data_IF_865787777185
#
_entry.id   IF_865787777185
#
_cell.length_a   1.000
_cell.length_b   1.000
_cell.length_c   1.000
_cell.angle_alpha   90.00
_cell.angle_beta   90.00
_cell.angle_gamma   90.00
#
_symmetry.space_group_name_H-M   'P 1'
#
loop_
_entity.id
_entity.type
_entity.pdbx_description
1 polymer ?
#
# COMPACT_ATOMS: atom_id res chain seq x y z
N UNK A 1 35.26 -34.73 77.52
CA UNK A 1 35.03 -33.43 77.43
C UNK A 1 34.68 -33.61 75.55
N UNK A 2 33.08 -33.56 76.24
CA UNK A 2 32.29 -34.37 75.39
C UNK A 2 31.89 -33.48 74.10
N UNK A 3 31.88 -34.73 73.05
CA UNK A 3 31.77 -33.87 71.73
C UNK A 3 30.47 -33.09 71.52
N UNK A 4 29.96 -32.22 71.05
CA UNK A 4 28.49 -31.62 70.83
C UNK A 4 28.58 -32.22 69.52
N UNK A 5 27.23 -32.94 69.62
CA UNK A 5 26.31 -33.20 68.65
C UNK A 5 25.39 -32.47 67.66
N UNK A 6 25.88 -31.81 66.92
CA UNK A 6 25.22 -30.87 65.90
C UNK A 6 23.47 -31.17 65.97
N UNK A 7 22.47 -30.44 66.22
CA UNK A 7 21.18 -30.59 66.41
C UNK A 7 20.47 -30.54 64.97
N UNK A 8 19.99 -30.79 64.14
CA UNK A 8 19.45 -30.28 62.71
C UNK A 8 18.02 -29.72 62.98
N UNK A 9 18.04 -28.38 62.03
CA UNK A 9 17.01 -27.56 62.48
C UNK A 9 15.94 -28.23 62.01
N UNK A 10 14.83 -27.35 62.97
CA UNK A 10 13.26 -27.82 63.27
C UNK A 10 12.89 -26.40 62.40
N UNK A 11 12.21 -27.14 61.63
CA UNK A 11 11.13 -26.12 60.55
C UNK A 11 10.22 -25.85 61.18
N UNK A 12 9.75 -24.81 61.51
CA UNK A 12 8.33 -24.25 62.53
C UNK A 12 8.09 -22.73 61.52
N UNK A 13 6.82 -22.33 61.91
CA UNK A 13 6.15 -22.62 60.04
C UNK A 13 6.63 -20.70 59.76
N UNK A 14 6.14 -20.32 58.69
CA UNK A 14 6.35 -18.98 58.53
C UNK A 14 4.91 -17.93 58.58
N UNK A 15 5.63 -17.36 59.74
CA UNK A 15 4.74 -15.98 59.72
C UNK A 15 4.91 -15.39 58.84
N UNK A 16 4.07 -15.37 57.76
CA UNK A 16 3.43 -14.69 56.77
C UNK A 16 2.58 -13.28 57.67
N UNK A 17 3.43 -12.42 57.43
CA UNK A 17 3.60 -11.20 57.79
C UNK A 17 2.35 -10.87 56.56
N UNK A 18 1.14 -10.89 56.62
CA UNK A 18 0.01 -10.28 55.14
C UNK A 18 0.38 -8.95 55.51
N UNK A 19 1.51 -8.26 54.59
CA UNK A 19 1.46 -7.23 54.09
C UNK A 19 0.41 -6.90 52.93
N UNK A 20 -0.50 -6.02 52.95
CA UNK A 20 -1.60 -5.42 51.94
C UNK A 20 -1.02 -5.62 50.68
N UNK A 21 -1.46 -6.13 49.71
CA UNK A 21 -0.86 -6.65 48.35
C UNK A 21 -0.79 -5.65 47.17
N UNK A 22 -0.82 -3.95 48.08
CA UNK A 22 -0.83 -3.07 47.24
C UNK A 22 0.85 -2.90 47.36
N UNK A 23 1.67 -3.02 48.28
CA UNK A 23 2.99 -3.22 48.17
C UNK A 23 3.83 -4.14 47.30
N UNK A 24 3.36 -5.06 46.70
CA UNK A 24 4.23 -6.50 46.26
C UNK A 24 4.31 -5.72 44.73
N UNK A 25 3.78 -4.38 44.02
CA UNK A 25 3.71 -4.15 42.70
C UNK A 25 4.84 -3.34 42.55
N UNK A 26 5.72 -3.43 41.72
CA UNK A 26 6.76 -2.72 41.55
C UNK A 26 6.28 -1.45 41.28
N UNK A 27 6.88 -0.52 41.64
CA UNK A 27 6.82 0.91 42.07
C UNK A 27 7.40 1.88 40.90
N UNK A 28 7.77 1.12 40.03
CA UNK A 28 8.54 2.01 38.80
C UNK A 28 7.40 2.21 37.82
N UNK A 29 7.64 3.20 36.91
CA UNK A 29 6.26 3.46 35.92
C UNK A 29 6.59 2.72 34.93
N UNK A 30 5.26 2.39 34.23
CA UNK A 30 4.53 1.38 33.26
C UNK A 30 5.71 2.27 32.18
N UNK A 31 6.44 0.90 31.53
CA UNK A 31 6.86 0.90 30.14
C UNK A 31 6.39 1.22 29.08
N UNK A 32 6.68 2.57 28.81
CA UNK A 32 6.13 2.91 27.81
C UNK A 32 5.93 2.06 26.47
N UNK A 33 4.57 1.66 26.43
CA UNK A 33 4.63 0.54 25.06
C UNK A 33 4.66 1.79 24.32
N UNK A 34 5.59 1.25 23.35
CA UNK A 34 5.75 1.70 21.78
C UNK A 34 4.74 2.02 21.13
N UNK A 35 4.18 3.00 21.04
CA UNK A 35 2.74 3.16 20.30
C UNK A 35 3.00 2.67 18.98
N UNK A 36 2.36 1.67 18.62
CA UNK A 36 2.54 1.52 16.83
C UNK A 36 2.74 2.72 16.25
N UNK A 37 3.64 2.78 15.27
CA UNK A 37 3.45 3.65 14.33
C UNK A 37 1.76 3.53 13.83
N UNK A 38 1.31 4.92 13.80
CA UNK A 38 0.01 4.98 12.73
C UNK A 38 0.72 4.25 10.76
N UNK A 39 -0.15 3.56 10.37
CA UNK A 39 -0.17 2.96 9.18
C UNK A 39 -0.02 4.30 8.28
N UNK A 40 1.56 3.91 7.54
CA UNK A 40 1.68 4.95 6.54
C UNK A 40 1.30 4.87 5.40
N UNK A 41 0.40 5.71 5.26
CA UNK A 41 -1.20 5.51 4.02
C UNK A 41 -0.02 5.91 2.74
N UNK A 42 -0.36 5.17 2.01
CA UNK A 42 1.10 5.42 0.46
C UNK A 42 -0.10 7.25 -0.33
N UNK A 43 0.77 7.59 -1.17
CA UNK A 43 0.19 9.27 -1.68
C UNK A 43 -0.70 8.60 -2.47
N UNK A 44 -1.26 9.32 -3.04
CA UNK A 44 -1.66 8.91 -4.09
C UNK A 44 -1.67 9.23 -5.77
N UNK A 45 -0.38 10.38 -5.25
CA UNK A 45 0.30 10.62 -6.57
C UNK A 45 1.53 9.49 -6.88
N UNK A 46 1.50 9.38 -8.28
CA UNK A 46 2.22 8.68 -8.65
C UNK A 46 2.81 9.04 -9.92
N UNK A 47 4.29 9.03 -10.33
CA UNK A 47 4.89 9.41 -11.28
C UNK A 47 4.32 8.61 -12.03
N UNK A 48 4.98 8.83 -13.69
CA UNK A 48 4.99 7.99 -14.91
C UNK A 48 6.42 6.68 -15.36
N UNK A 49 6.07 5.53 -15.01
CA UNK A 49 7.21 4.70 -15.77
C UNK A 49 7.89 5.13 -16.76
N UNK A 50 9.39 4.97 -16.79
CA UNK A 50 10.29 4.94 -17.96
C UNK A 50 10.70 4.31 -17.94
N UNK A 51 11.35 3.62 -19.70
CA UNK A 51 12.01 2.71 -20.14
C UNK A 51 13.41 2.46 -19.56
N UNK A 52 14.01 3.27 -20.04
CA UNK A 52 15.48 3.49 -19.88
C UNK A 52 16.09 3.80 -18.39
N UNK A 53 15.02 3.89 -17.89
CA UNK A 53 15.18 4.23 -16.09
C UNK A 53 15.77 2.70 -15.53
N UNK A 54 16.72 2.78 -14.60
CA UNK A 54 17.12 1.63 -13.36
C UNK A 54 15.34 1.36 -12.58
N UNK A 55 15.12 0.05 -12.44
CA UNK A 55 14.18 -0.27 -11.83
C UNK A 55 14.05 0.40 -10.30
N UNK A 56 14.90 0.09 -9.92
CA UNK A 56 15.08 1.52 -8.27
C UNK A 56 14.52 3.16 -8.33
N UNK A 57 14.74 3.40 -9.63
CA UNK A 57 14.63 5.32 -10.09
C UNK A 57 12.63 4.79 -10.31
N UNK A 58 12.33 3.96 -10.82
CA UNK A 58 10.97 3.67 -11.38
C UNK A 58 9.85 2.97 -10.43
N UNK A 59 10.62 3.11 -8.67
CA UNK A 59 9.90 2.80 -7.34
C UNK A 59 8.29 3.69 -7.21
N UNK A 60 7.14 2.44 -7.37
CA UNK A 60 5.93 3.36 -7.12
C UNK A 60 5.67 4.20 -8.58
N UNK A 61 6.48 3.80 -9.21
CA UNK A 61 5.93 4.87 -10.71
C UNK A 61 4.64 3.41 -11.34
N UNK A 62 3.74 4.03 -12.09
CA UNK A 62 2.65 3.45 -12.77
C UNK A 62 2.59 3.83 -14.75
N UNK A 63 2.76 2.68 -14.85
CA UNK A 63 2.25 2.43 -16.53
C UNK A 63 0.75 2.72 -16.94
N UNK A 64 0.78 2.94 -18.51
CA UNK A 64 -0.86 3.02 -18.50
C UNK A 64 -1.28 2.16 -18.12
N UNK A 65 -1.14 0.64 -19.29
CA UNK A 65 -1.40 -0.92 -18.40
C UNK A 65 -1.68 -0.89 -17.06
N UNK A 66 -0.71 -0.50 -16.04
CA UNK A 66 -1.22 -0.22 -14.62
C UNK A 66 -2.37 0.69 -14.37
N UNK A 67 -2.89 1.26 -15.28
CA UNK A 67 -4.69 1.80 -14.86
C UNK A 67 -5.42 1.45 -15.56
N UNK A 68 -4.90 1.06 -17.00
CA UNK A 68 -6.05 0.61 -18.05
C UNK A 68 -6.29 -1.09 -18.41
N UNK A 69 -5.37 -1.72 -17.51
CA UNK A 69 -5.32 -3.13 -17.97
C UNK A 69 -6.36 -3.79 -16.84
N UNK A 70 -7.02 -3.90 -16.11
CA UNK A 70 -7.83 -4.27 -15.60
C UNK A 70 -9.20 -5.17 -16.09
N UNK A 71 -8.98 -6.46 -16.67
CA UNK A 71 -9.90 -6.92 -17.62
C UNK A 71 -11.87 -6.67 -17.06
N UNK A 72 -11.78 -5.77 -16.20
CA UNK A 72 -13.35 -5.44 -15.63
C UNK A 72 -13.72 -4.32 -16.02
N UNK A 73 -12.82 -3.40 -16.91
CA UNK A 73 -13.09 -1.94 -17.48
C UNK A 73 -14.12 -2.62 -19.05
N UNK A 74 -15.40 -1.77 -18.35
CA UNK A 74 -16.24 -2.26 -19.44
C UNK A 74 -16.27 -0.68 -20.30
N UNK A 75 -16.19 0.66 -19.67
CA UNK A 75 -16.06 1.82 -20.43
C UNK A 75 -15.25 2.80 -20.07
N UNK A 76 -14.33 3.49 -20.78
CA UNK A 76 -12.98 4.26 -20.38
C UNK A 76 -13.51 5.71 -21.29
N UNK A 77 -13.49 6.78 -20.60
CA UNK A 77 -13.62 8.35 -20.93
C UNK A 77 -12.32 8.71 -20.52
N UNK A 78 -11.64 9.07 -22.22
CA UNK A 78 -10.37 9.67 -22.41
C UNK A 78 -10.46 11.60 -22.45
N UNK A 79 -9.79 12.10 -22.08
CA UNK A 79 -9.81 13.49 -22.10
C UNK A 79 -8.45 14.41 -22.36
N UNK A 80 -8.06 14.78 -23.49
CA UNK A 80 -6.81 14.61 -23.72
C UNK A 80 -6.28 15.86 -24.89
N UNK A 81 -5.29 16.34 -25.18
CA UNK A 81 -5.30 16.83 -26.33
C UNK A 81 -4.82 16.26 -27.78
N UNK A 82 -3.87 15.54 -27.47
CA UNK A 82 -3.47 14.32 -28.48
C UNK A 82 -3.88 13.06 -27.67
N UNK A 83 -4.03 12.53 -29.37
CA UNK A 83 -5.15 10.94 -28.89
C UNK A 83 -3.95 10.00 -29.97
N UNK A 84 -3.29 9.50 -29.90
CA UNK A 84 -3.33 8.20 -30.11
C UNK A 84 -3.99 6.63 -29.93
N UNK A 85 -4.51 6.19 -30.87
CA UNK A 85 -5.96 5.71 -30.53
C UNK A 85 -5.30 4.10 -30.27
N UNK A 86 -4.49 3.30 -31.30
CA UNK A 86 -3.71 2.64 -31.57
C UNK A 86 -2.76 2.25 -30.05
N UNK A 87 -2.13 3.09 -29.69
CA UNK A 87 -1.06 3.34 -28.04
C UNK A 87 -2.11 3.60 -27.48
N UNK A 88 -3.55 3.98 -26.86
CA UNK A 88 -4.42 3.82 -25.85
C UNK A 88 -4.95 2.77 -25.92
N UNK A 89 -5.55 1.70 -26.65
CA UNK A 89 -5.96 0.86 -27.28
C UNK A 89 -5.21 -1.04 -26.86
N UNK A 90 -3.73 -0.74 -26.76
CA UNK A 90 -2.53 -1.42 -26.64
C UNK A 90 -2.62 -1.71 -24.85
N UNK A 91 -3.02 -0.48 -24.13
CA UNK A 91 -2.97 -0.17 -22.56
C UNK A 91 -4.23 -1.20 -21.78
N UNK A 92 -5.26 -1.67 -22.82
CA UNK A 92 -6.31 -2.45 -21.99
C UNK A 92 -6.22 -3.86 -21.94
N UNK A 93 -6.45 -4.44 -21.12
CA UNK A 93 -5.95 -6.20 -21.21
C UNK A 93 -6.44 -6.88 -22.60
N UNK A 94 -5.52 -7.41 -23.26
CA UNK A 94 -5.21 -8.10 -24.43
C UNK A 94 -6.84 -8.95 -24.45
N UNK A 95 -7.24 -9.49 -23.87
CA UNK A 95 -8.37 -10.52 -24.00
C UNK A 95 -10.41 -9.81 -23.60
N UNK A 96 -9.75 -8.65 -23.30
CA UNK A 96 -11.45 -7.52 -22.59
C UNK A 96 -11.14 -6.05 -23.81
N UNK A 97 -10.08 -5.90 -24.46
CA UNK A 97 -9.83 -4.54 -25.09
C UNK A 97 -11.22 -4.47 -26.12
N UNK A 98 -11.48 -5.25 -27.12
CA UNK A 98 -12.61 -5.07 -28.01
C UNK A 98 -13.56 -5.21 -27.44
N UNK A 99 -14.05 -5.60 -25.95
CA UNK A 99 -15.32 -5.01 -25.43
C UNK A 99 -15.72 -3.84 -24.88
N UNK A 100 -14.84 -3.07 -24.58
CA UNK A 100 -14.35 -1.74 -23.74
C UNK A 100 -14.69 -0.76 -24.79
N UNK A 101 -16.02 0.26 -24.44
CA UNK A 101 -16.38 1.30 -24.84
C UNK A 101 -15.16 2.44 -24.68
N UNK A 102 -14.71 2.95 -25.24
CA UNK A 102 -13.51 4.29 -25.33
C UNK A 102 -14.17 5.34 -26.00
N UNK A 103 -14.78 6.43 -25.38
CA UNK A 103 -15.04 7.33 -25.71
C UNK A 103 -13.75 8.62 -25.64
N UNK A 104 -13.30 9.02 -26.89
CA UNK A 104 -12.21 10.15 -26.83
C UNK A 104 -12.74 11.16 -26.78
N UNK A 105 -12.75 12.49 -25.66
CA UNK A 105 -12.73 13.81 -25.78
C UNK A 105 -12.13 14.76 -26.51
N UNK A 106 -12.53 15.44 -27.51
CA UNK A 106 -11.41 16.06 -28.35
C UNK A 106 -11.66 17.44 -28.70
N UNK A 107 -10.47 18.20 -28.90
CA UNK A 107 -11.12 19.73 -29.11
C UNK A 107 -10.95 20.20 -30.61
N UNK A 108 -10.71 19.22 -31.31
CA UNK A 108 -11.50 19.11 -33.15
C UNK A 108 -12.73 19.86 -33.74
N UNK A 109 -12.71 20.87 -33.90
CA UNK A 109 -14.13 21.47 -33.70
C UNK A 109 -14.77 21.22 -35.29
N UNK A 110 -13.40 21.39 -36.15
CA UNK A 110 -13.31 21.75 -37.74
C UNK A 110 -13.72 20.17 -38.74
N UNK A 111 -14.78 20.06 -39.55
CA UNK A 111 -14.95 19.03 -40.13
C UNK A 111 -13.51 18.38 -40.87
N UNK A 112 -12.68 19.46 -41.54
CA UNK A 112 -11.95 19.24 -42.47
C UNK A 112 -10.46 19.33 -41.74
N UNK A 113 -10.63 19.39 -40.47
CA UNK A 113 -9.13 19.03 -39.37
C UNK A 113 -8.17 17.73 -40.12
N UNK A 114 -7.61 18.04 -40.20
CA UNK A 114 -6.64 16.52 -40.78
C UNK A 114 -6.30 15.72 -39.17
N UNK A 115 -6.30 16.27 -38.18
CA UNK A 115 -5.99 15.66 -37.13
C UNK A 115 -7.36 15.16 -36.79
N UNK A 116 -8.62 15.67 -36.77
CA UNK A 116 -9.85 14.81 -36.71
C UNK A 116 -10.28 13.78 -37.45
N UNK A 117 -9.78 13.90 -38.59
CA UNK A 117 -9.57 13.00 -39.65
C UNK A 117 -9.20 11.74 -39.33
N UNK A 118 -8.21 12.18 -39.01
CA UNK A 118 -6.84 10.51 -38.34
C UNK A 118 -7.57 10.06 -37.35
N UNK A 119 -7.66 10.95 -36.53
CA UNK A 119 -8.66 10.54 -35.25
C UNK A 119 -9.71 9.38 -35.43
N UNK A 120 -10.81 9.69 -36.21
CA UNK A 120 -11.63 9.00 -36.77
C UNK A 120 -11.20 7.90 -37.90
N UNK A 121 -10.30 8.12 -38.20
CA UNK A 121 -9.99 6.93 -39.33
C UNK A 121 -9.06 5.89 -38.19
N UNK A 122 -8.54 5.96 -37.13
CA UNK A 122 -7.91 5.43 -36.12
C UNK A 122 -9.01 4.52 -35.20
N UNK A 123 -9.94 5.16 -35.18
CA UNK A 123 -10.98 4.32 -34.13
C UNK A 123 -11.70 3.51 -34.70
#
# INVERSE_FOLDING_TARGET
MEQSRKRPPEEDPQTAIEGPESLSRPISPPRKKARASPPTLLSPWHLTWIRDLPEDLNKDAMTLTDLLGDPMISECWEFNYLHDIPFLMDAFDNDTRHMVKVHVVHGFWKQEDRNRQRLMSTA
#
